data_IF_885937898331
#
_entry.id   IF_885937898331
#
_cell.length_a   1.000
_cell.length_b   1.000
_cell.length_c   1.000
_cell.angle_alpha   90.00
_cell.angle_beta   90.00
_cell.angle_gamma   90.00
#
_symmetry.space_group_name_H-M   'P 1'
#
loop_
_entity.id
_entity.type
_entity.pdbx_description
1 polymer ?
#
# COMPACT_ATOMS: atom_id res chain seq x y z
N UNK A 1 22.01 -3.57 -11.46
CA UNK A 1 21.34 -4.22 -9.68
C UNK A 1 22.75 -3.10 -9.16
N UNK A 2 21.86 -2.19 -8.22
CA UNK A 2 22.50 -1.13 -7.14
C UNK A 2 21.77 -1.82 -5.97
N UNK A 3 23.04 -2.20 -5.05
CA UNK A 3 22.38 -2.95 -3.89
C UNK A 3 22.15 -1.84 -3.02
N UNK A 4 22.65 -0.64 -2.79
CA UNK A 4 23.00 0.45 -1.70
C UNK A 4 21.10 1.66 -1.86
N UNK A 5 20.85 1.29 -3.89
CA UNK A 5 19.57 1.90 -4.26
C UNK A 5 18.23 0.80 -3.67
N UNK A 6 18.43 -0.02 -3.68
CA UNK A 6 17.25 -1.29 -3.07
C UNK A 6 17.48 -0.96 -1.50
N UNK A 7 18.70 -0.92 -0.88
CA UNK A 7 18.15 -1.16 0.35
C UNK A 7 17.48 0.27 0.94
N UNK A 8 17.90 1.39 0.15
CA UNK A 8 17.48 2.61 0.36
C UNK A 8 15.76 2.53 -0.22
N UNK A 9 15.25 1.83 -0.97
CA UNK A 9 13.88 1.90 -1.24
C UNK A 9 13.27 0.72 -0.32
N UNK A 10 13.96 -0.20 0.11
CA UNK A 10 13.27 -0.90 1.18
C UNK A 10 13.16 -0.38 2.47
N UNK A 11 14.13 0.40 3.23
CA UNK A 11 14.05 1.64 4.23
C UNK A 11 12.64 2.50 3.99
N UNK A 12 12.90 3.42 2.90
CA UNK A 12 12.02 4.42 2.44
C UNK A 12 10.74 3.51 2.56
N UNK A 13 9.89 2.37 2.24
CA UNK A 13 9.02 1.99 1.48
C UNK A 13 8.40 1.34 2.54
N UNK A 14 9.01 0.33 3.01
CA UNK A 14 8.67 -0.96 3.79
C UNK A 14 9.15 -0.99 5.21
N UNK A 15 10.29 -0.42 5.92
CA UNK A 15 10.49 -0.15 7.23
C UNK A 15 10.14 0.98 8.09
N UNK A 16 10.36 2.38 7.38
CA UNK A 16 10.14 3.22 7.59
C UNK A 16 8.07 3.39 8.30
N UNK A 17 7.47 2.86 6.74
CA UNK A 17 5.50 2.93 7.58
C UNK A 17 6.00 2.10 8.30
N UNK A 18 6.06 1.04 8.72
CA UNK A 18 6.19 0.24 9.66
C UNK A 18 6.66 0.57 11.00
N UNK A 19 7.66 1.26 11.40
CA UNK A 19 8.20 1.68 12.24
C UNK A 19 7.25 3.10 12.71
N UNK A 20 6.72 4.13 11.32
CA UNK A 20 6.41 4.86 12.16
C UNK A 20 4.75 4.51 12.59
N UNK A 21 4.09 3.41 12.06
CA UNK A 21 2.81 2.85 12.61
C UNK A 21 2.89 2.52 14.34
N UNK A 22 4.02 2.01 14.64
CA UNK A 22 4.05 1.24 15.77
C UNK A 22 4.47 2.05 16.91
N UNK A 23 5.13 3.17 16.41
CA UNK A 23 5.43 4.80 17.12
C UNK A 23 4.64 5.62 17.89
N UNK A 24 3.57 5.13 16.58
CA UNK A 24 2.02 5.97 16.87
C UNK A 24 1.08 5.12 17.17
N UNK A 25 0.91 3.87 17.54
CA UNK A 25 0.22 3.03 17.97
C UNK A 25 -0.58 3.43 19.33
N UNK A 26 -0.09 3.66 20.18
CA UNK A 26 -0.78 3.95 21.18
C UNK A 26 -1.49 5.29 21.07
N UNK A 27 -1.75 6.25 20.31
CA UNK A 27 -2.47 7.23 19.72
C UNK A 27 -3.91 6.77 18.97
N UNK A 28 -3.55 5.67 18.39
CA UNK A 28 -5.19 5.23 17.80
C UNK A 28 -6.00 5.31 18.62
N UNK A 29 -7.14 5.58 18.42
CA UNK A 29 -8.53 5.23 18.60
C UNK A 29 -9.30 4.23 18.50
N UNK A 30 -10.01 3.73 19.10
CA UNK A 30 -11.15 2.24 18.41
C UNK A 30 -11.85 3.23 16.87
N UNK A 31 -11.69 1.88 15.91
CA UNK A 31 -12.47 2.48 14.56
C UNK A 31 -10.97 3.38 13.90
N UNK A 32 -9.85 3.56 14.28
CA UNK A 32 -9.25 4.07 13.48
C UNK A 32 -8.77 3.68 12.53
N UNK A 33 -8.23 4.10 11.33
CA UNK A 33 -7.82 3.45 9.60
C UNK A 33 -6.41 3.76 9.43
N UNK A 34 -5.97 2.71 9.24
CA UNK A 34 -4.56 3.36 8.48
C UNK A 34 -4.54 3.10 7.38
N UNK A 35 -3.73 3.28 6.37
CA UNK A 35 -3.98 3.21 4.86
C UNK A 35 -2.17 3.18 4.68
N UNK A 36 -1.84 1.65 4.09
CA UNK A 36 -0.95 1.38 3.22
C UNK A 36 -0.87 2.17 1.94
N UNK A 37 -0.23 3.06 1.23
CA UNK A 37 -0.08 3.14 -0.19
C UNK A 37 0.99 2.20 -0.85
N UNK A 38 0.65 1.10 -1.41
CA UNK A 38 0.95 -0.06 -1.91
C UNK A 38 0.91 -0.15 -3.61
N UNK A 39 1.97 -0.37 -4.14
CA UNK A 39 1.07 -1.10 -5.67
C UNK A 39 1.13 -2.16 -6.22
N UNK A 40 0.41 -2.67 -7.39
CA UNK A 40 0.50 -3.61 -7.92
C UNK A 40 1.54 -4.04 -8.27
N UNK A 41 2.61 -3.87 -8.86
CA UNK A 41 4.28 -4.02 -9.18
C UNK A 41 4.37 -4.83 -7.47
N UNK A 42 3.76 -4.76 -6.16
CA UNK A 42 4.24 -5.36 -5.26
C UNK A 42 3.59 -6.84 -5.06
N UNK A 43 2.74 -7.36 -6.37
CA UNK A 43 2.31 -8.51 -6.33
C UNK A 43 2.91 -9.40 -6.79
N UNK A 44 3.19 -10.73 -6.56
CA UNK A 44 3.60 -11.88 -7.34
C UNK A 44 2.90 -12.43 -8.10
N UNK A 45 1.85 -12.65 -8.09
CA UNK A 45 1.36 -13.52 -8.87
C UNK A 45 0.77 -12.66 -10.03
N UNK A 46 0.90 -10.96 -9.97
CA UNK A 46 0.40 -10.07 -11.43
C UNK A 46 2.13 -9.59 -11.75
N UNK A 47 2.78 -10.30 -11.22
CA UNK A 47 4.83 -10.00 -12.17
C UNK A 47 4.51 -10.96 -13.37
N UNK A 48 4.50 -10.36 -14.32
CA UNK A 48 4.36 -11.13 -15.44
C UNK A 48 5.79 -10.22 -16.32
N UNK A 49 6.17 -9.00 -15.78
CA UNK A 49 6.99 -8.25 -16.69
C UNK A 49 8.50 -8.15 -16.19
N UNK A 50 9.18 -8.90 -14.72
CA UNK A 50 10.10 -9.09 -14.47
C UNK A 50 10.47 -7.38 -14.03
N UNK A 51 11.89 -7.31 -14.00
CA UNK A 51 12.74 -5.78 -13.44
C UNK A 51 12.28 -5.20 -11.99
N UNK A 52 12.65 -3.80 -12.01
CA UNK A 52 12.46 -3.13 -10.91
C UNK A 52 12.70 -3.31 -9.80
N UNK A 53 13.45 -4.46 -9.36
CA UNK A 53 13.79 -5.51 -8.39
C UNK A 53 13.65 -4.37 -7.27
N UNK A 54 14.12 -3.69 -6.75
CA UNK A 54 14.06 -3.11 -5.03
C UNK A 54 12.65 -2.28 -5.67
N UNK A 55 12.23 -1.73 -6.57
CA UNK A 55 11.07 -1.21 -6.08
C UNK A 55 10.01 -2.09 -5.94
N UNK A 56 9.87 -3.80 -6.74
CA UNK A 56 8.78 -4.43 -6.46
C UNK A 56 9.17 -4.92 -5.05
N UNK A 57 10.39 -5.34 -4.54
CA UNK A 57 10.63 -5.71 -3.23
C UNK A 57 10.21 -5.51 -2.43
N UNK A 58 10.36 -3.44 -2.14
CA UNK A 58 10.01 -3.38 -1.05
C UNK A 58 8.82 -2.57 -1.41
N UNK A 59 7.93 -2.81 -2.01
CA UNK A 59 6.15 -2.74 -1.67
C UNK A 59 5.45 -4.20 -1.59
N UNK A 60 6.20 -5.43 -1.96
CA UNK A 60 5.86 -6.56 -1.08
C UNK A 60 6.23 -6.58 0.19
N UNK A 61 7.37 -6.14 0.97
CA UNK A 61 7.27 -6.04 1.69
C UNK A 61 6.52 -5.29 2.99
N UNK A 62 6.31 -3.73 2.44
CA UNK A 62 5.45 -2.99 2.89
C UNK A 62 3.87 -3.90 3.00
N UNK A 63 3.39 -4.90 1.88
CA UNK A 63 2.48 -5.46 1.82
C UNK A 63 2.09 -6.13 2.70
N UNK A 64 3.29 -6.87 3.10
CA UNK A 64 3.52 -8.12 3.82
C UNK A 64 3.20 -7.39 5.59
N UNK A 65 3.97 -6.13 5.94
CA UNK A 65 4.20 -5.50 6.78
C UNK A 65 2.09 -4.96 7.37
N UNK A 66 1.84 -4.39 6.45
CA UNK A 66 0.39 -3.97 6.42
C UNK A 66 -0.08 -5.22 6.57
N UNK A 67 -0.19 -5.75 6.16
CA UNK A 67 -0.58 -7.50 6.50
C UNK A 67 -0.94 -7.95 7.71
N UNK A 68 0.37 -8.15 8.31
CA UNK A 68 0.76 -8.62 9.20
C UNK A 68 0.07 -7.47 10.21
N UNK A 69 0.11 -6.29 10.25
CA UNK A 69 -0.48 -5.48 11.33
C UNK A 69 -2.24 -5.58 11.31
N UNK A 70 -2.34 -5.63 9.81
CA UNK A 70 -4.19 -5.93 10.20
C UNK A 70 -4.11 -6.94 11.05
N UNK A 71 -3.74 -7.84 11.35
CA UNK A 71 -4.23 -8.87 11.63
C UNK A 71 -3.40 -8.49 13.50
N UNK A 72 -2.57 -8.38 13.73
CA UNK A 72 -2.97 -7.69 15.00
C UNK A 72 -3.27 -6.58 15.42
N UNK A 73 -4.13 -5.84 14.79
CA UNK A 73 -4.84 -4.75 15.28
C UNK A 73 -5.71 -4.91 15.28
N UNK A 74 -6.60 -5.87 15.07
CA UNK A 74 -8.34 -6.14 14.63
C UNK A 74 -8.57 -6.41 15.81
N UNK A 75 -7.86 -6.76 17.10
CA UNK A 75 -8.26 -6.60 18.63
C UNK A 75 -8.94 -5.13 19.27
N UNK A 76 -7.92 -4.16 18.53
CA UNK A 76 -8.34 -3.31 19.14
C UNK A 76 -9.27 -2.15 18.14
N UNK A 77 -9.78 -3.04 17.23
CA UNK A 77 -10.69 -2.15 16.34
C UNK A 77 -10.33 -1.16 15.56
N UNK A 78 -8.93 -1.58 15.18
CA UNK A 78 -7.95 -0.42 14.20
C UNK A 78 -7.92 -1.33 13.02
N UNK A 79 -8.68 -0.72 11.50
CA UNK A 79 -8.56 -0.79 10.42
C UNK A 79 -7.36 -0.56 9.19
N UNK A 80 -6.87 -1.94 8.96
CA UNK A 80 -5.38 -1.33 7.75
C UNK A 80 -5.98 -1.97 6.57
N UNK A 81 -5.62 -1.04 5.76
CA UNK A 81 -6.48 -0.63 4.32
C UNK A 81 -4.74 -0.86 3.30
N UNK A 82 -4.83 -2.02 2.46
CA UNK A 82 -3.63 -2.09 1.52
C UNK A 82 -3.69 -1.84 0.14
N UNK A 83 -3.34 -0.68 -0.25
CA UNK A 83 -4.13 0.38 -1.76
C UNK A 83 -3.44 1.09 -2.65
N UNK A 84 -3.54 0.08 -3.79
CA UNK A 84 -2.82 0.53 -5.19
C UNK A 84 -3.70 1.39 -5.34
N UNK A 85 -2.58 2.67 -5.27
CA UNK A 85 -3.44 4.06 -6.32
C UNK A 85 -3.97 4.03 -7.66
N UNK A 86 -3.33 3.05 -8.37
CA UNK A 86 -4.07 2.93 -9.79
C UNK A 86 -2.64 3.28 -10.79
N UNK A 87 -2.64 2.89 -11.62
CA UNK A 87 -1.70 3.70 -12.57
C UNK A 87 -1.69 5.38 -13.13
N UNK A 88 -1.50 5.98 -11.84
CA UNK A 88 -1.60 7.84 -11.79
C UNK A 88 -1.03 8.49 -12.90
N UNK A 89 -1.47 9.29 -13.41
CA UNK A 89 -0.73 10.27 -14.35
C UNK A 89 0.12 11.63 -13.33
N UNK A 90 1.67 11.08 -13.35
CA UNK A 90 2.30 12.14 -12.33
C UNK A 90 3.63 12.28 -12.72
N UNK A 91 4.83 12.63 -12.12
CA UNK A 91 5.69 12.64 -12.29
C UNK A 91 6.95 11.41 -12.48
N UNK A 92 6.09 10.85 -11.44
CA UNK A 92 6.63 9.32 -11.44
C UNK A 92 6.42 8.67 -12.62
N UNK A 93 5.63 8.39 -13.03
CA UNK A 93 4.99 7.96 -14.53
C UNK A 93 5.33 9.00 -15.60
N UNK A 94 6.18 9.99 -15.90
CA UNK A 94 6.25 10.47 -17.06
C UNK A 94 5.05 11.28 -17.07
N UNK A 95 4.00 11.68 -16.49
CA UNK A 95 2.87 11.75 -16.83
C UNK A 95 1.86 11.13 -17.77
N UNK A 96 1.84 9.69 -17.97
CA UNK A 96 1.35 9.02 -19.23
C UNK A 96 0.52 9.22 -19.10
N UNK A 97 -0.41 9.22 -20.46
CA UNK A 97 -1.57 9.44 -21.29
C UNK A 97 -2.91 8.22 -21.05
N UNK A 98 -1.97 6.89 -20.62
CA UNK A 98 -2.49 5.58 -20.26
C UNK A 98 -3.05 5.85 -18.83
N UNK A 99 -2.35 6.53 -18.02
CA UNK A 99 -2.93 6.84 -16.57
C UNK A 99 -4.13 7.42 -16.04
N UNK A 100 -4.91 7.31 -14.49
CA UNK A 100 -5.94 7.89 -14.51
C UNK A 100 -5.31 8.81 -13.84
N UNK A 101 -6.01 10.15 -13.90
CA UNK A 101 -6.16 11.40 -12.77
C UNK A 101 -6.09 11.40 -11.41
N UNK A 102 -4.86 12.26 -11.08
CA UNK A 102 -4.61 12.28 -9.54
C UNK A 102 -6.37 12.62 -8.86
N UNK A 103 -6.82 13.03 -9.30
CA UNK A 103 -8.06 13.53 -8.63
C UNK A 103 -9.05 12.02 -8.33
N UNK A 104 -9.03 11.47 -9.43
CA UNK A 104 -9.65 10.43 -9.73
C UNK A 104 -8.99 9.15 -8.78
N UNK A 105 -7.65 9.23 -8.53
CA UNK A 105 -6.72 7.97 -8.31
C UNK A 105 -7.16 8.50 -6.57
N UNK A 106 -6.83 9.76 -5.98
CA UNK A 106 -7.59 9.98 -4.57
C UNK A 106 -8.95 10.02 -4.67
N UNK A 107 -9.85 10.12 -5.16
CA UNK A 107 -10.98 10.13 -4.54
C UNK A 107 -11.70 8.30 -4.41
N UNK A 108 -10.98 7.46 -5.38
CA UNK A 108 -11.18 5.93 -5.18
C UNK A 108 -10.18 5.56 -4.07
N UNK A 109 -8.93 6.88 -3.68
CA UNK A 109 -8.16 5.72 -2.64
C UNK A 109 -9.33 6.10 -1.07
N UNK A 110 -9.97 7.55 -1.28
CA UNK A 110 -10.99 7.71 -0.16
C UNK A 110 -11.98 7.14 0.33
N UNK A 111 -12.77 6.45 -0.86
CA UNK A 111 -13.85 5.65 -0.92
C UNK A 111 -13.67 4.72 0.04
N UNK A 112 -12.10 3.61 -0.62
CA UNK A 112 -11.51 2.42 -0.01
C UNK A 112 -11.23 2.45 1.82
N UNK A 113 -10.49 3.89 2.04
CA UNK A 113 -10.15 4.22 3.52
C UNK A 113 -11.63 4.41 3.73
N UNK A 114 -12.32 5.22 3.56
CA UNK A 114 -13.76 5.17 4.06
C UNK A 114 -14.48 4.22 4.32
N UNK A 115 -14.31 2.83 3.89
CA UNK A 115 -14.91 1.95 3.35
C UNK A 115 -14.78 1.20 4.65
N UNK A 116 -13.38 1.44 5.24
CA UNK A 116 -12.90 0.18 6.27
C UNK A 116 -13.11 -0.54 7.44
N UNK A 117 -13.11 -1.39 7.26
CA UNK A 117 -13.88 -2.42 8.85
C UNK A 117 -13.27 -3.59 8.93
N UNK A 118 -13.34 -4.06 10.02
CA UNK A 118 -13.31 -5.75 10.55
C UNK A 118 -13.24 -6.63 9.05
N UNK A 119 -14.14 -6.65 7.98
CA UNK A 119 -14.55 -8.29 7.38
C UNK A 119 -13.40 -7.38 6.07
N UNK A 120 -13.07 -5.95 6.08
CA UNK A 120 -12.44 -5.55 4.63
C UNK A 120 -10.91 -5.33 5.15
N UNK A 121 -10.70 -5.04 6.45
CA UNK A 121 -9.02 -4.86 7.02
C UNK A 121 -8.12 -6.20 6.26
N UNK A 122 -6.83 -5.64 5.65
CA UNK A 122 -5.93 -6.08 5.63
C UNK A 122 -5.65 -7.06 4.10
N UNK A 123 -7.28 -6.68 3.27
CA UNK A 123 -7.39 -7.01 1.88
C UNK A 123 -6.37 -6.01 1.03
N UNK A 124 -5.90 -6.54 -0.37
CA UNK A 124 -5.01 -5.45 -1.10
C UNK A 124 -6.32 -5.03 -2.01
N UNK A 125 -6.64 -3.93 -1.94
CA UNK A 125 -7.45 -3.41 -2.84
C UNK A 125 -6.69 -2.17 -3.94
N UNK A 126 -7.37 -2.17 -4.96
CA UNK A 126 -6.89 -1.20 -6.11
C UNK A 126 -8.06 0.00 -5.89
N UNK A 127 -7.88 0.96 -6.23
CA UNK A 127 -8.32 2.47 -5.90
C UNK A 127 -9.95 2.38 -6.56
N UNK A 128 -9.95 1.56 -7.59
CA UNK A 128 -11.26 1.39 -8.18
C UNK A 128 -12.25 0.37 -7.58
N UNK A 129 -11.30 -0.17 -6.49
CA UNK A 129 -12.16 -1.53 -5.59
C UNK A 129 -12.02 -2.68 -5.93
N UNK A 130 -11.67 -2.89 -6.89
CA UNK A 130 -10.70 -4.30 -7.11
C UNK A 130 -10.01 -5.00 -6.40
N UNK A 131 -10.43 -6.07 -6.03
CA UNK A 131 -9.51 -7.01 -5.05
C UNK A 131 -8.13 -7.28 -5.92
N UNK A 132 -6.77 -6.90 -5.50
CA UNK A 132 -5.87 -7.55 -6.30
C UNK A 132 -4.89 -8.83 -5.57
N UNK A 133 -4.56 -9.51 -6.73
CA UNK A 133 -3.37 -10.56 -5.86
C UNK A 133 -2.37 -10.46 -5.38
N UNK A 134 -2.01 -11.02 -4.83
CA UNK A 134 -0.57 -10.84 -3.46
C UNK A 134 0.40 -11.38 -4.44
#
# INVERSE_FOLDING_TARGET
LDPESIKKQFDINALSPLCMTRSLINLFNKKSKIAFITSRMGSIDDNTSGSSYGYRMSKVALSMAAKSLSIDLIKKEIFVGILHPGLVSTRMTGFTNNGISTKESAKGLLERIDSLNESNSGKFLHANGETLPW
#
